data_IF_553142674814
#
_entry.id   IF_553142674814
#
_cell.length_a   1.000
_cell.length_b   1.000
_cell.length_c   1.000
_cell.angle_alpha   90.00
_cell.angle_beta   90.00
_cell.angle_gamma   90.00
#
_symmetry.space_group_name_H-M   'P 1'
#
loop_
_entity.id
_entity.type
_entity.pdbx_description
1 polymer ?
#
# COMPACT_ATOMS: atom_id res chain seq x y z
N UNK A 1 -4.56 -3.94 11.17
CA UNK A 1 -4.66 -2.75 13.00
C UNK A 1 -3.89 -1.60 12.40
N UNK A 2 -4.55 -0.56 11.93
CA UNK A 2 -4.00 0.53 11.25
C UNK A 2 -3.08 2.13 12.30
N UNK A 3 -1.73 2.13 12.38
CA UNK A 3 -1.00 3.03 12.75
C UNK A 3 -0.86 4.01 11.88
N UNK A 4 -1.64 5.71 12.89
CA UNK A 4 -1.34 6.91 11.84
C UNK A 4 -0.13 7.18 12.53
N UNK A 5 0.37 8.23 11.13
CA UNK A 5 1.43 8.80 11.40
C UNK A 5 1.14 10.26 10.77
N UNK A 6 1.97 11.12 11.10
CA UNK A 6 2.44 12.62 10.70
C UNK A 6 3.36 12.89 9.84
N UNK A 7 4.34 12.08 9.83
CA UNK A 7 5.22 11.37 8.64
C UNK A 7 5.52 10.11 8.43
N UNK A 8 5.40 9.58 7.04
CA UNK A 8 4.55 8.12 7.05
C UNK A 8 6.91 7.61 6.42
N UNK A 9 7.22 8.84 5.65
CA UNK A 9 8.47 8.72 5.13
C UNK A 9 9.38 8.77 6.35
N UNK A 10 9.70 9.18 6.97
CA UNK A 10 10.33 8.70 8.17
C UNK A 10 10.39 7.80 9.17
N UNK A 11 8.67 7.80 9.34
CA UNK A 11 8.44 6.51 10.06
C UNK A 11 8.86 5.25 9.19
N UNK A 12 8.03 5.26 7.84
CA UNK A 12 8.61 3.66 7.40
C UNK A 12 10.32 3.63 7.19
N UNK A 13 10.94 4.47 6.79
CA UNK A 13 12.37 4.38 7.12
C UNK A 13 13.13 4.21 8.43
N UNK A 14 12.33 4.24 9.47
CA UNK A 14 12.71 3.78 11.20
C UNK A 14 12.59 2.79 11.20
N UNK A 15 11.15 2.03 10.79
CA UNK A 15 10.53 0.58 10.75
C UNK A 15 11.50 -0.44 9.88
N UNK A 16 11.80 -0.19 8.64
CA UNK A 16 13.03 -0.47 7.71
C UNK A 16 14.26 -1.01 8.86
N UNK A 17 14.96 0.24 9.09
CA UNK A 17 15.89 0.07 10.30
C UNK A 17 16.26 -0.86 11.12
N UNK A 18 15.19 -1.35 11.45
CA UNK A 18 14.46 -1.80 12.59
C UNK A 18 14.43 -3.18 12.11
N UNK A 19 14.24 -3.71 10.98
CA UNK A 19 14.07 -4.53 10.56
C UNK A 19 12.68 -5.67 10.05
N UNK A 20 11.64 -4.37 10.38
CA UNK A 20 10.54 -4.17 9.53
C UNK A 20 10.32 -4.69 8.01
N UNK A 21 9.99 -5.49 7.81
CA UNK A 21 9.53 -5.78 5.86
C UNK A 21 8.04 -5.12 5.75
N UNK A 22 8.16 -5.02 4.16
CA UNK A 22 6.58 -4.10 3.93
C UNK A 22 6.46 -4.86 2.43
N UNK A 23 5.30 -5.28 2.06
CA UNK A 23 4.93 -5.48 0.87
C UNK A 23 5.55 -4.40 -0.03
N UNK A 24 5.69 -5.77 -1.35
CA UNK A 24 6.47 -4.73 -2.66
C UNK A 24 5.31 -4.20 -3.32
N UNK A 25 5.32 -3.08 -4.28
CA UNK A 25 4.19 -2.64 -5.32
C UNK A 25 5.04 -2.41 -6.35
N UNK A 26 4.83 -3.47 -7.40
CA UNK A 26 5.31 -2.87 -9.06
C UNK A 26 5.57 -1.56 -9.07
N UNK A 27 6.20 -1.55 -10.17
CA UNK A 27 7.00 0.14 -10.20
C UNK A 27 5.56 0.87 -10.88
N UNK A 28 5.09 -0.08 -11.65
CA UNK A 28 3.38 0.36 -13.11
C UNK A 28 2.61 0.93 -12.27
N UNK A 29 2.49 0.75 -10.81
CA UNK A 29 1.76 1.60 -10.07
C UNK A 29 2.02 2.96 -9.60
N UNK A 30 3.27 3.32 -9.89
CA UNK A 30 3.48 4.85 -9.45
C UNK A 30 3.65 5.45 -10.92
N UNK A 31 4.00 5.26 -12.01
CA UNK A 31 3.82 5.03 -12.94
C UNK A 31 2.45 5.58 -13.52
N UNK A 32 1.12 4.96 -13.26
CA UNK A 32 -0.15 4.89 -13.42
C UNK A 32 -0.87 6.10 -12.34
N UNK A 33 -0.24 6.09 -11.33
CA UNK A 33 -0.47 7.46 -9.95
C UNK A 33 0.37 8.77 -10.58
N UNK A 34 1.43 8.24 -11.41
CA UNK A 34 1.85 9.66 -11.57
C UNK A 34 0.74 9.94 -12.98
N UNK A 35 0.40 9.44 -13.73
CA UNK A 35 -0.66 9.80 -14.86
C UNK A 35 -2.59 10.40 -14.04
N UNK A 36 -2.93 9.71 -13.50
CA UNK A 36 -3.67 9.63 -12.70
C UNK A 36 -3.78 11.10 -11.82
N UNK A 37 -2.55 11.59 -10.84
CA UNK A 37 -2.50 12.87 -10.68
C UNK A 37 -2.09 13.62 -11.51
N UNK A 38 -1.69 13.76 -12.55
CA UNK A 38 -1.71 15.17 -13.74
C UNK A 38 -2.91 15.27 -14.54
N UNK A 39 -3.93 14.53 -14.01
CA UNK A 39 -5.60 14.92 -14.24
C UNK A 39 -6.34 15.10 -13.37
N UNK A 40 -5.66 15.37 -12.24
CA UNK A 40 -6.26 15.53 -10.51
C UNK A 40 -5.47 17.25 -10.16
N UNK A 41 -6.09 17.76 -9.32
CA UNK A 41 -6.03 19.05 -8.72
C UNK A 41 -5.08 18.91 -7.26
N UNK A 42 -5.02 17.61 -7.00
CA UNK A 42 -3.81 17.39 -6.28
C UNK A 42 -2.53 17.33 -6.06
N UNK A 43 -1.87 17.76 -5.06
CA UNK A 43 -0.20 18.07 -4.89
C UNK A 43 -0.18 17.31 -4.08
N UNK A 44 1.03 16.41 -4.07
CA UNK A 44 1.35 15.74 -3.00
C UNK A 44 2.45 16.22 -2.32
N UNK A 45 2.55 16.56 -1.19
CA UNK A 45 4.01 17.26 -0.16
C UNK A 45 5.25 16.92 -0.57
N UNK A 46 5.02 15.03 -0.52
CA UNK A 46 6.08 14.13 -0.72
C UNK A 46 6.56 13.74 -2.59
N UNK A 47 7.70 13.80 -2.40
CA UNK A 47 8.58 13.19 -3.56
C UNK A 47 8.11 11.44 -4.29
N UNK A 48 7.07 11.80 -5.21
CA UNK A 48 6.57 10.53 -5.77
C UNK A 48 8.07 9.33 -5.96
N UNK A 49 9.16 9.65 -6.07
CA UNK A 49 10.46 9.09 -6.08
C UNK A 49 10.56 8.39 -5.01
N UNK A 50 10.39 8.83 -3.89
CA UNK A 50 10.66 8.63 -2.40
C UNK A 50 9.17 7.82 -1.91
N UNK A 51 8.04 7.64 -2.51
CA UNK A 51 6.90 7.00 -2.15
C UNK A 51 7.02 5.81 -2.78
N UNK A 52 7.73 6.04 -4.03
CA UNK A 52 7.92 4.72 -5.02
C UNK A 52 9.33 3.55 -4.68
N UNK A 53 10.43 4.27 -3.83
CA UNK A 53 11.81 3.31 -3.18
C UNK A 53 10.95 2.93 -2.06
N UNK A 54 10.36 3.46 -0.77
CA UNK A 54 9.81 3.14 -0.01
C UNK A 54 8.17 1.96 -0.14
N UNK A 55 7.92 1.88 -1.18
CA UNK A 55 7.12 1.12 -1.63
C UNK A 55 5.12 1.89 -1.15
N UNK A 56 5.03 2.75 -0.74
CA UNK A 56 4.33 3.62 -0.06
C UNK A 56 3.00 4.22 -1.03
N UNK A 57 1.61 3.49 -0.88
CA UNK A 57 0.23 3.76 -1.72
C UNK A 57 -0.24 4.99 -1.69
N UNK A 58 -0.61 5.63 -2.56
CA UNK A 58 -1.33 6.82 -2.63
C UNK A 58 -2.76 6.67 -2.82
N UNK A 59 -3.68 7.26 -2.15
CA UNK A 59 -5.09 7.13 -2.54
C UNK A 59 -5.25 8.55 -2.47
N UNK A 60 -6.61 9.35 -3.38
CA UNK A 60 -6.49 10.95 -3.19
C UNK A 60 -8.00 11.39 -4.05
N UNK A 61 -8.67 12.50 -3.25
CA UNK A 61 -10.06 12.45 -4.00
C UNK A 61 -9.85 14.15 -3.97
N UNK A 62 -10.65 14.95 -4.55
CA UNK A 62 -10.94 16.37 -4.59
C UNK A 62 -10.29 16.75 -3.33
N UNK A 63 -10.32 16.58 -2.07
CA UNK A 63 -10.14 17.17 -0.88
C UNK A 63 -8.66 16.90 -0.98
N UNK A 64 -8.37 15.98 -1.22
CA UNK A 64 -6.47 15.66 -0.36
C UNK A 64 -6.46 14.32 -0.92
N UNK A 65 -5.38 13.65 0.11
CA UNK A 65 -4.75 12.20 -0.24
C UNK A 65 -4.48 11.61 1.12
N UNK A 66 -4.29 10.58 0.76
CA UNK A 66 -4.04 9.40 1.62
C UNK A 66 -2.87 8.59 1.20
N UNK A 67 -1.94 8.26 2.05
CA UNK A 67 -0.16 7.69 2.78
C UNK A 67 -0.85 6.22 2.80
N UNK A 68 -0.76 5.29 2.27
CA UNK A 68 -0.60 3.68 3.16
C UNK A 68 0.59 3.13 2.92
N UNK A 69 0.84 1.98 3.69
CA UNK A 69 1.58 1.18 3.83
C UNK A 69 1.32 -0.64 4.06
N UNK A 70 1.67 -1.59 3.91
CA UNK A 70 1.37 -2.22 4.73
C UNK A 70 2.49 -3.41 4.96
N UNK A 71 2.49 -3.81 6.28
CA UNK A 71 4.13 -4.68 6.69
C UNK A 71 3.90 -6.28 5.76
N UNK A 72 4.51 -6.83 5.82
CA UNK A 72 5.08 -8.22 5.61
C UNK A 72 3.66 -9.01 6.61
N UNK A 73 2.97 -9.99 6.47
CA UNK A 73 2.78 -10.88 7.54
C UNK A 73 3.80 -11.48 8.48
N UNK A 74 3.31 -10.98 9.93
CA UNK A 74 4.26 -10.84 10.98
C UNK A 74 4.41 -12.58 11.64
N UNK A 75 3.72 -13.29 10.79
CA UNK A 75 3.90 -14.58 11.14
C UNK A 75 3.88 -16.06 10.03
N UNK A 76 3.97 -17.17 10.11
CA UNK A 76 4.12 -18.37 8.98
C UNK A 76 2.50 -18.21 8.77
N UNK A 77 1.84 -18.19 9.24
CA UNK A 77 0.36 -18.02 8.78
C UNK A 77 -0.22 -16.47 8.32
N UNK A 78 -0.19 -16.36 7.54
CA UNK A 78 -0.57 -14.78 6.79
C UNK A 78 -1.28 -14.10 7.30
N UNK A 79 -1.91 -13.97 8.16
CA UNK A 79 -3.10 -13.51 8.80
C UNK A 79 -3.41 -12.43 8.98
N UNK A 80 -1.82 -11.70 9.69
CA UNK A 80 -1.95 -10.37 10.48
C UNK A 80 -0.78 -9.57 9.66
N UNK A 81 -1.45 -8.83 9.55
CA UNK A 81 -0.96 -7.38 8.46
C UNK A 81 -0.78 -6.08 9.38
N UNK A 82 0.31 -4.96 9.26
CA UNK A 82 -0.05 -4.26 9.86
C UNK A 82 -0.21 -2.95 8.97
N UNK A 83 -1.00 -1.95 9.13
CA UNK A 83 -1.01 -1.21 8.14
C UNK A 83 -0.60 0.02 8.58
N UNK A 84 0.36 1.04 8.35
CA UNK A 84 1.03 1.93 8.54
C UNK A 84 0.10 3.26 7.62
N UNK A 85 -0.47 4.51 8.44
CA UNK A 85 -1.25 5.34 7.54
C UNK A 85 -1.00 6.68 7.71
N UNK A 86 -0.73 7.70 6.96
CA UNK A 86 -1.14 9.17 7.32
C UNK A 86 -2.09 9.80 6.32
N UNK A 87 -2.78 10.99 6.62
CA UNK A 87 -4.04 11.77 6.03
C UNK A 87 -3.69 13.26 6.03
N UNK A 88 -4.03 13.35 4.90
CA UNK A 88 -3.62 15.09 4.57
C UNK A 88 -5.10 15.32 3.86
N UNK A 89 -5.92 15.87 4.84
CA UNK A 89 -7.53 16.20 4.41
C UNK A 89 -8.26 15.09 4.01
N UNK A 90 -7.83 14.21 3.79
CA UNK A 90 -8.63 13.33 3.40
C UNK A 90 -9.42 11.91 4.34
N UNK A 91 -10.88 12.09 4.07
CA UNK A 91 -11.65 11.14 4.81
C UNK A 91 -11.93 9.82 4.65
N UNK A 92 -12.01 9.50 3.33
CA UNK A 92 -12.10 8.02 2.76
C UNK A 92 -11.31 7.04 3.25
N UNK A 93 -11.53 5.81 2.76
CA UNK A 93 -10.68 4.94 3.49
C UNK A 93 -9.94 4.32 2.56
N UNK A 94 -9.94 4.67 1.13
CA UNK A 94 -8.83 4.23 0.74
C UNK A 94 -8.93 3.28 -0.29
N UNK A 95 -9.74 2.95 -0.97
CA UNK A 95 -9.99 2.05 -2.06
C UNK A 95 -9.33 1.25 -2.86
N UNK A 96 -8.74 2.68 -3.43
CA UNK A 96 -7.87 2.09 -4.43
C UNK A 96 -6.84 1.31 -3.82
N UNK A 97 -6.18 2.04 -2.92
CA UNK A 97 -5.48 1.32 -1.91
C UNK A 97 -5.35 -0.09 -1.37
N UNK A 98 -7.07 -0.58 -1.31
CA UNK A 98 -7.00 -2.07 -0.42
C UNK A 98 -6.81 -2.71 -2.10
N UNK A 99 -7.56 -2.65 -3.17
CA UNK A 99 -6.76 -3.00 -4.51
C UNK A 99 -5.13 -3.33 -4.81
N UNK A 100 -4.41 -2.70 -4.75
CA UNK A 100 -3.27 -2.62 -4.67
C UNK A 100 -2.82 -3.41 -3.44
N UNK A 101 -2.99 -3.77 -2.70
CA UNK A 101 -3.16 -4.32 -1.13
C UNK A 101 -3.01 -6.35 -1.58
N UNK A 102 -4.20 -6.15 -2.41
CA UNK A 102 -4.95 -7.38 -2.82
C UNK A 102 -3.71 -8.36 -3.65
N UNK A 103 -3.63 -7.21 -4.55
CA UNK A 103 -2.39 -7.48 -5.61
C UNK A 103 -1.08 -7.94 -5.23
N UNK A 104 -0.73 -7.36 -4.16
CA UNK A 104 0.51 -7.54 -3.60
C UNK A 104 0.48 -8.58 -2.56
N UNK A 105 -0.81 -8.99 -2.02
CA UNK A 105 -0.73 -10.15 -1.03
C UNK A 105 -0.72 -11.39 -2.24
N UNK A 106 -1.33 -11.45 -3.07
CA UNK A 106 -1.84 -12.23 -3.87
C UNK A 106 -0.36 -13.04 -4.33
N UNK A 107 0.27 -11.77 -4.78
CA UNK A 107 2.22 -11.83 -5.43
C UNK A 107 2.87 -12.85 -5.06
N UNK A 108 2.71 -12.08 -3.31
CA UNK A 108 3.66 -12.57 -2.27
C UNK A 108 3.28 -13.87 -2.06
N UNK A 109 1.94 -14.63 -1.81
CA UNK A 109 1.63 -16.09 -1.75
C UNK A 109 2.09 -17.02 -2.88
N UNK A 110 1.65 -16.27 -4.04
CA UNK A 110 2.52 -16.96 -5.43
C UNK A 110 4.24 -17.21 -5.00
N UNK A 111 4.60 -16.71 -4.18
CA UNK A 111 6.18 -17.06 -4.14
C UNK A 111 6.64 -17.65 -3.07
N UNK A 112 5.40 -18.03 -2.01
CA UNK A 112 5.20 -18.41 -1.13
C UNK A 112 4.64 -19.89 -1.43
N UNK A 113 4.86 -20.20 -2.50
CA UNK A 113 3.51 -21.30 -3.08
C UNK A 113 2.52 -21.95 -2.22
N UNK A 114 1.78 -20.76 -1.87
CA UNK A 114 0.33 -20.93 -0.59
C UNK A 114 -0.73 -20.75 -1.29
N UNK A 115 -0.65 -19.95 -2.48
CA UNK A 115 -1.81 -20.10 -3.91
C UNK A 115 -2.53 -21.29 -3.65
N UNK A 116 -3.65 -20.82 -2.82
CA UNK A 116 -4.66 -21.35 -2.91
C UNK A 116 -5.64 -20.89 -3.93
N UNK A 117 -5.82 -21.79 -5.21
CA UNK A 117 -6.76 -21.81 -6.15
C UNK A 117 -7.83 -21.27 -5.70
N UNK A 118 -8.98 -20.96 -4.96
CA UNK A 118 -10.11 -20.67 -4.72
C UNK A 118 -10.86 -20.31 -6.26
N UNK A 119 -11.05 -22.03 -6.85
CA UNK A 119 -11.88 -21.77 -8.05
C UNK A 119 -13.04 -21.72 -7.84
N UNK A 120 -13.55 -20.39 -7.60
CA UNK A 120 -15.16 -19.92 -7.89
C UNK A 120 -15.72 -19.97 -9.12
N UNK A 121 -15.21 -21.26 -9.74
CA UNK A 121 -16.07 -21.99 -11.22
C UNK A 121 -15.77 -23.41 -11.05
N UNK A 122 -16.50 -23.77 -10.06
CA UNK A 122 -17.55 -25.45 -9.87
C UNK A 122 -18.37 -25.05 -8.83
N UNK A 123 -19.66 -25.11 -8.63
CA UNK A 123 -20.21 -25.91 -7.71
C UNK A 123 -21.66 -24.96 -7.42
N UNK A 124 -22.42 -25.33 -8.15
CA UNK A 124 -24.37 -25.07 -8.00
C UNK A 124 -24.85 -24.16 -8.91
#
# INVERSE_FOLDING_TARGET
MALRCTDIITTIQKMRRRGVEFLTIPSSYYDELEQRLSHSKIHLEEDIKKLRELNILVDFDDNGYLLQIFTQPMQDRPTLFLEVIQRNNFNGFGAGNFKALFEAVEREQAKRGTLIVDDFSNGY
#
